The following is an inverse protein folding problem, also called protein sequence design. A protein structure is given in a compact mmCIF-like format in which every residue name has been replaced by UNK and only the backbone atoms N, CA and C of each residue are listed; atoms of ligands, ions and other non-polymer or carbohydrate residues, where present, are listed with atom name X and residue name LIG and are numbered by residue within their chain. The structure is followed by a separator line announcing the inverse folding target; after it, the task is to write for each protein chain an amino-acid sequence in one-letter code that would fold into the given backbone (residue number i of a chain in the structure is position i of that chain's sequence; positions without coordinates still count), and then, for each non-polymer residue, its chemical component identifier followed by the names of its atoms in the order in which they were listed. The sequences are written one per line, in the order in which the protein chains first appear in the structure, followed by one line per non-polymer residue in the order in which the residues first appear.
data_IF_268390897896
#
_entry.id   IF_268390897896
#
_cell.length_a   1.000
_cell.length_b   1.000
_cell.length_c   1.000
_cell.angle_alpha   90.00
_cell.angle_beta   90.00
_cell.angle_gamma   90.00
#
_symmetry.space_group_name_H-M   'P 1'
#
loop_
_entity.id
_entity.type
_entity.pdbx_description
1 polymer ?
#
# COMPACT_ATOMS: atom_id res chain seq x y z
N UNK A 1 -2.86 -12.62 3.16
CA UNK A 1 -1.93 -11.72 2.46
C UNK A 1 -3.46 -10.94 1.63
N UNK A 2 -4.26 -11.52 1.55
CA UNK A 2 -5.49 -11.32 0.74
C UNK A 2 -6.47 -9.96 1.38
N UNK A 3 -6.69 -10.11 3.02
CA UNK A 3 -6.94 -9.04 3.35
C UNK A 3 -5.82 -7.65 3.55
N UNK A 4 -4.70 -8.29 3.77
CA UNK A 4 -3.90 -7.08 3.67
C UNK A 4 -3.83 -6.28 2.46
N UNK A 5 -4.27 -6.49 1.10
CA UNK A 5 -4.27 -6.36 -0.32
C UNK A 5 -5.66 -5.81 -0.17
N UNK A 6 -6.49 -6.15 -0.24
CA UNK A 6 -7.84 -5.87 0.07
C UNK A 6 -7.86 -4.45 0.92
N UNK A 7 -7.44 -4.06 2.16
CA UNK A 7 -7.21 -2.92 3.18
C UNK A 7 -6.09 -1.61 2.48
N UNK A 8 -5.13 -2.54 1.64
CA UNK A 8 -4.39 -1.44 1.10
C UNK A 8 -4.78 -1.02 -0.09
N UNK A 9 -5.59 -1.63 -0.99
CA UNK A 9 -6.26 -1.61 -2.28
C UNK A 9 -7.46 -0.07 -1.87
N UNK A 10 -8.29 -0.66 -1.04
CA UNK A 10 -9.10 0.43 -0.45
C UNK A 10 -8.98 1.95 0.24
N UNK A 11 -7.84 2.16 0.83
CA UNK A 11 -6.58 3.02 1.08
C UNK A 11 -6.54 3.56 0.07
N UNK A 12 -5.98 3.04 -1.05
CA UNK A 12 -5.17 4.04 -2.10
C UNK A 12 -6.59 4.64 -3.16
N UNK A 13 -7.35 4.03 -2.77
CA UNK A 13 -9.20 4.24 -3.74
C UNK A 13 -9.35 5.66 -3.52
N UNK A 14 -9.05 5.88 -2.08
CA UNK A 14 -9.80 7.01 -0.85
C UNK A 14 -9.11 8.52 -1.57
N UNK A 15 -8.06 8.48 -2.11
CA UNK A 15 -6.89 9.64 -2.53
C UNK A 15 -7.94 10.24 -3.80
N UNK A 16 -8.24 11.08 -3.71
CA UNK A 16 -9.22 12.09 -5.01
C UNK A 16 -8.10 12.10 -6.36
N UNK A 17 -6.74 11.67 -6.06
CA UNK A 17 -5.91 12.48 -6.88
C UNK A 17 -5.51 10.97 -7.65
N UNK A 18 -5.76 9.68 -7.06
CA UNK A 18 -5.29 8.42 -7.51
C UNK A 18 -6.27 8.19 -8.41
N UNK A 19 -5.72 7.65 -9.66
CA UNK A 19 -7.13 7.36 -11.19
C UNK A 19 -7.52 6.24 -10.83
N UNK A 20 -8.85 6.27 -11.58
CA UNK A 20 -9.39 4.96 -11.36
C UNK A 20 -9.63 4.32 -12.55
N UNK A 21 -8.78 4.65 -13.67
CA UNK A 21 -8.73 4.19 -14.97
C UNK A 21 -6.98 4.68 -15.53
N UNK A 22 -6.43 4.08 -15.44
CA UNK A 22 -5.84 2.53 -15.27
C UNK A 22 -6.38 2.34 -13.71
N UNK A 23 -7.21 1.55 -12.86
CA UNK A 23 -7.53 1.19 -11.72
C UNK A 23 -5.89 1.25 -10.85
N UNK A 24 -6.16 1.67 -9.20
CA UNK A 24 -4.95 1.55 -8.72
C UNK A 24 -4.34 -0.40 -8.42
N UNK A 25 -3.24 -0.87 -7.89
CA UNK A 25 -3.47 -1.91 -7.84
C UNK A 25 -2.43 -2.52 -6.92
N UNK A 26 -2.89 -3.81 -5.92
CA UNK A 26 -1.76 -4.57 -5.15
C UNK A 26 -1.27 -5.30 -5.07
N UNK A 27 -0.10 -5.82 -5.34
CA UNK A 27 0.41 -6.83 -6.29
C UNK A 27 1.33 -7.36 -4.84
N UNK A 28 2.25 -8.55 -4.97
CA UNK A 28 2.98 -9.24 -4.45
C UNK A 28 4.62 -9.59 -4.56
N UNK A 29 5.52 -8.72 -4.49
CA UNK A 29 6.95 -8.58 -5.17
C UNK A 29 7.61 -9.65 -4.45
N UNK A 30 7.35 -10.02 -3.62
CA UNK A 30 8.44 -10.59 -2.79
C UNK A 30 8.23 -11.56 -1.56
N UNK A 31 9.20 -12.54 -1.25
CA UNK A 31 8.52 -13.53 -0.15
C UNK A 31 10.43 -13.17 0.71
N UNK A 32 9.89 -11.87 1.42
CA UNK A 32 11.41 -11.92 2.28
C UNK A 32 11.74 -12.50 3.20
N UNK A 33 12.40 -12.56 4.17
CA UNK A 33 13.14 -12.73 5.16
C UNK A 33 12.49 -13.08 6.23
N UNK A 34 11.37 -12.62 6.67
CA UNK A 34 10.18 -12.28 7.77
C UNK A 34 9.15 -11.62 7.23
N UNK A 35 9.25 -11.13 6.02
CA UNK A 35 7.60 -10.50 5.68
C UNK A 35 7.42 -11.04 4.50
N UNK A 36 6.09 -10.66 3.73
CA UNK A 36 5.70 -10.87 2.48
C UNK A 36 5.63 -9.49 1.76
N UNK A 37 5.99 -9.24 0.90
CA UNK A 37 6.21 -7.84 0.63
C UNK A 37 5.30 -7.59 -0.71
N UNK A 38 4.18 -6.58 -0.51
CA UNK A 38 3.03 -6.10 -1.22
C UNK A 38 3.82 -5.10 -1.50
N UNK A 39 3.29 -4.26 -2.95
CA UNK A 39 3.33 -3.36 -4.06
C UNK A 39 2.34 -2.66 -4.23
N UNK A 40 1.92 -1.44 -3.79
CA UNK A 40 0.77 -0.57 -3.83
C UNK A 40 0.97 0.22 -5.04
N UNK A 41 0.38 -0.30 -6.28
CA UNK A 41 0.80 0.67 -7.44
C UNK A 41 -0.38 1.87 -7.66
N UNK A 42 0.02 2.75 -8.10
CA UNK A 42 -1.21 4.05 -7.75
C UNK A 42 -1.16 4.39 -9.44
N UNK A 43 -2.06 4.94 -10.28
CA UNK A 43 -1.51 6.46 -11.38
C UNK A 43 -2.34 7.64 -10.92
N UNK A 44 -2.17 8.23 -11.71
CA UNK A 44 -2.40 9.87 -11.39
C UNK A 44 -2.40 10.69 -12.88
N UNK A 45 -3.06 11.44 -12.58
CA UNK A 45 -3.74 12.33 -14.38
C UNK A 45 -2.56 13.65 -13.64
N UNK A 46 -2.02 14.32 -13.13
CA UNK A 46 -0.99 15.32 -12.50
C UNK A 46 0.12 15.06 -12.03
N UNK A 47 1.45 15.18 -12.73
CA UNK A 47 2.68 14.78 -12.23
C UNK A 47 3.22 15.62 -11.15
N UNK A 48 2.04 16.79 -11.34
CA UNK A 48 2.73 17.81 -10.26
C UNK A 48 2.26 17.37 -8.64
N UNK A 49 1.27 16.23 -8.78
CA UNK A 49 0.50 15.62 -7.34
C UNK A 49 1.82 14.13 -7.21
N UNK A 50 2.51 13.55 -7.43
CA UNK A 50 3.27 12.64 -7.46
C UNK A 50 3.86 12.68 -5.93
N UNK A 51 4.14 13.53 -5.53
CA UNK A 51 5.18 13.56 -4.04
C UNK A 51 3.82 13.96 -2.83
N UNK A 52 2.78 14.56 -3.53
CA UNK A 52 1.43 14.44 -2.33
C UNK A 52 0.69 13.30 -2.30
N UNK A 53 0.68 12.58 -3.41
CA UNK A 53 0.07 11.56 -3.57
C UNK A 53 0.68 10.20 -2.76
N UNK A 54 2.07 10.12 -2.91
CA UNK A 54 2.76 9.37 -2.35
C UNK A 54 2.87 8.84 -0.90
N UNK A 55 3.04 10.15 -0.28
CA UNK A 55 2.91 10.46 1.03
C UNK A 55 1.10 10.15 1.62
N UNK A 56 0.05 10.37 0.92
CA UNK A 56 -1.38 10.68 1.34
C UNK A 56 -1.42 8.65 1.01
N UNK A 57 -1.16 8.10 0.19
CA UNK A 57 -1.18 6.75 0.02
C UNK A 57 -0.52 5.80 1.01
N UNK A 58 0.43 6.15 1.06
CA UNK A 58 1.65 5.26 2.42
C UNK A 58 0.96 5.29 3.45
N UNK A 59 0.32 6.59 4.47
CA UNK A 59 -0.12 6.58 5.57
C UNK A 59 -1.20 6.63 5.50
N UNK A 60 -2.39 6.47 4.69
CA UNK A 60 -3.58 5.68 4.58
C UNK A 60 -3.46 4.16 4.90
N UNK A 61 -2.67 3.92 3.77
CA UNK A 61 -2.43 2.41 4.02
C UNK A 61 -1.85 1.63 5.35
N UNK A 62 -0.95 2.50 5.82
CA UNK A 62 -0.60 2.21 7.05
C UNK A 62 -1.70 2.09 8.31
N UNK A 63 -2.31 3.76 8.25
CA UNK A 63 -3.07 3.31 9.16
C UNK A 63 -4.48 2.41 8.80
N UNK A 64 -4.51 2.38 7.42
CA UNK A 64 -5.60 0.99 7.52
C UNK A 64 -4.84 -0.41 7.53
N UNK A 65 -3.61 -0.34 7.50
CA UNK A 65 -2.84 -1.91 7.97
C UNK A 65 -3.40 -2.13 9.65
N UNK A 66 -2.97 -0.83 10.64
CA UNK A 66 -3.62 -0.80 11.74
C UNK A 66 -4.43 -1.17 12.54
N UNK A 67 -5.58 -0.40 11.83
CA UNK A 67 -7.28 -0.29 12.37
C UNK A 67 -7.80 -1.99 12.19
N UNK A 68 -7.36 -2.39 10.75
CA UNK A 68 -7.47 -4.28 10.41
C UNK A 68 -6.60 -5.18 11.61
N UNK A 69 -5.47 -4.65 12.29
CA UNK A 69 -4.88 -5.63 13.07
C UNK A 69 -3.81 -5.99 12.29
N UNK A 70 -3.27 -5.82 11.23
CA UNK A 70 -1.66 -6.59 10.22
C UNK A 70 -0.99 -5.88 10.66
N UNK A 71 -0.14 -6.68 11.19
CA UNK A 71 1.33 -5.65 11.79
C UNK A 71 2.08 -6.08 10.75
N UNK A 72 2.85 -5.10 10.61
CA UNK A 72 4.14 -4.99 9.74
C UNK A 72 5.17 -5.63 10.82
N UNK A 73 6.04 -6.71 10.10
CA UNK A 73 6.54 -7.71 10.89
C UNK A 73 8.25 -6.91 11.53
N UNK A 74 8.81 -7.02 12.41
CA UNK A 74 10.39 -6.29 12.81
C UNK A 74 11.41 -7.80 11.91
N UNK A 75 12.11 -7.19 11.71
CA UNK A 75 13.44 -7.42 11.62
C UNK A 75 13.66 -8.89 12.26
N UNK A 76 13.67 -10.10 11.49
CA UNK A 76 14.30 -11.40 13.22
C UNK A 76 15.87 -11.64 12.55
N UNK A 77 16.14 -10.88 13.72
CA UNK A 77 17.65 -11.57 13.31
C UNK A 77 17.94 -12.77 14.20
N UNK A 78 18.24 -14.23 13.79
CA UNK A 78 18.39 -15.49 14.04
C UNK A 78 20.09 -15.70 14.05
N UNK A 79 20.59 -15.30 15.74
CA UNK A 79 21.94 -15.55 15.79
C UNK A 79 22.47 -17.25 15.48
#
# INVERSE_FOLDING_TARGET
IDQAREVLLEAAKRDPNVSRDPAPVVVLTELGGSSVNLEVRVWIDDAGHERPVFVSVLEAGKKALDRAGIEIPYPHLQL
#
